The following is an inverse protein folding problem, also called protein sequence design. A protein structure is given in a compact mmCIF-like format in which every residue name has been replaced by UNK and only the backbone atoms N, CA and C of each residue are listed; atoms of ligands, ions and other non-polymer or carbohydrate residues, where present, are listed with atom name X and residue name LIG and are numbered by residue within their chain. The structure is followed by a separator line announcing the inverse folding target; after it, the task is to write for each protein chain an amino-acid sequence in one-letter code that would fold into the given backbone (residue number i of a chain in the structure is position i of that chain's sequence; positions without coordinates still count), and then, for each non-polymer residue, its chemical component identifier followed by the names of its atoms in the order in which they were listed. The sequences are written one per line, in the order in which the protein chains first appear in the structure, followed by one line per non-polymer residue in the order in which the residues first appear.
data_IF_862880503660
#
_entry.id   IF_862880503660
#
_cell.length_a   1.000
_cell.length_b   1.000
_cell.length_c   1.000
_cell.angle_alpha   90.00
_cell.angle_beta   90.00
_cell.angle_gamma   90.00
#
_symmetry.space_group_name_H-M   'P 1'
#
loop_
_entity.id
_entity.type
_entity.pdbx_description
1 polymer ?
#
# COMPACT_ATOMS: atom_id res chain seq x y z
N UNK A 1 16.28 2.54 31.26
CA UNK A 1 17.55 3.47 31.10
C UNK A 1 18.83 3.11 30.42
N UNK A 2 18.41 1.77 29.97
CA UNK A 2 19.51 1.61 28.75
C UNK A 2 19.26 1.56 27.20
N UNK A 3 17.95 1.93 27.21
CA UNK A 3 17.45 2.52 25.65
C UNK A 3 17.51 3.89 25.27
N UNK A 4 18.74 4.00 24.39
CA UNK A 4 18.57 5.37 23.72
C UNK A 4 17.50 5.84 22.94
N UNK A 5 16.95 4.81 22.11
CA UNK A 5 15.99 5.53 20.99
C UNK A 5 15.86 3.90 20.66
N UNK A 6 13.85 4.65 20.08
CA UNK A 6 13.19 3.75 19.53
C UNK A 6 12.71 3.85 18.27
N UNK A 7 12.33 3.33 17.53
CA UNK A 7 12.01 3.41 15.90
C UNK A 7 10.96 2.08 15.72
N UNK A 8 10.24 2.29 14.72
CA UNK A 8 9.53 1.21 14.49
C UNK A 8 9.25 1.65 12.68
N UNK A 9 9.21 0.54 11.90
CA UNK A 9 9.03 0.56 10.35
C UNK A 9 7.94 -0.54 10.13
N UNK A 10 7.50 -1.15 9.14
CA UNK A 10 6.05 -2.02 9.07
C UNK A 10 6.11 -3.45 9.59
N UNK A 11 6.98 -3.35 10.18
CA UNK A 11 7.33 -5.25 10.68
C UNK A 11 8.13 -5.43 11.83
N UNK A 12 9.38 -4.53 11.74
CA UNK A 12 10.48 -4.14 12.83
C UNK A 12 10.55 -3.23 13.90
N UNK A 13 10.43 -3.30 14.91
CA UNK A 13 10.73 -2.40 15.84
C UNK A 13 12.12 -2.38 16.31
N UNK A 14 12.99 -0.99 16.30
CA UNK A 14 14.17 -0.96 15.80
C UNK A 14 14.57 -0.24 17.49
N UNK A 15 15.31 -0.81 18.06
CA UNK A 15 15.97 -0.43 19.58
C UNK A 15 17.43 0.00 19.49
N UNK A 16 18.10 1.22 19.58
CA UNK A 16 19.50 1.55 20.21
C UNK A 16 19.46 1.49 21.66
N UNK A 17 20.41 0.76 22.09
CA UNK A 17 20.78 0.22 23.53
C UNK A 17 21.95 1.63 23.58
N UNK A 18 22.58 1.72 24.76
CA UNK A 18 23.58 2.42 25.19
C UNK A 18 24.76 1.14 25.65
N UNK A 19 24.31 -0.03 26.04
CA UNK A 19 25.47 -1.46 26.28
C UNK A 19 24.74 -2.31 26.40
N UNK A 20 24.79 -2.96 24.79
CA UNK A 20 24.57 -4.42 24.59
C UNK A 20 24.72 -5.45 25.73
N UNK A 21 26.06 -5.60 26.45
CA UNK A 21 25.68 -6.64 27.36
C UNK A 21 24.85 -6.56 28.38
N UNK A 22 23.90 -5.28 29.16
CA UNK A 22 22.95 -5.43 29.58
C UNK A 22 21.65 -6.19 29.33
N UNK A 23 21.65 -6.31 27.63
CA UNK A 23 20.26 -6.78 26.96
C UNK A 23 20.13 -8.54 27.21
N UNK A 24 19.30 -8.77 27.96
CA UNK A 24 19.31 -10.39 27.94
C UNK A 24 18.78 -10.90 26.96
N UNK A 25 18.74 -11.22 25.86
CA UNK A 25 18.65 -11.88 24.46
C UNK A 25 18.04 -13.28 24.80
N UNK A 26 18.52 -14.15 25.34
CA UNK A 26 17.31 -15.39 26.03
C UNK A 26 16.05 -15.21 26.38
N UNK A 27 16.23 -14.48 26.84
CA UNK A 27 14.85 -13.32 28.05
C UNK A 27 13.70 -12.75 26.31
N UNK A 28 14.51 -12.20 25.48
CA UNK A 28 13.89 -11.20 24.37
C UNK A 28 13.77 -12.50 23.08
N UNK A 29 13.84 -13.77 23.07
CA UNK A 29 13.60 -14.82 22.37
C UNK A 29 12.41 -15.54 22.75
N UNK A 30 12.52 -15.57 23.72
CA UNK A 30 11.23 -16.06 24.51
C UNK A 30 9.63 -14.90 24.92
N UNK A 31 9.94 -13.68 24.45
CA UNK A 31 8.79 -13.19 24.20
C UNK A 31 7.77 -13.30 23.01
N UNK A 32 6.36 -14.13 23.60
CA UNK A 32 5.43 -13.72 23.21
C UNK A 32 5.75 -13.14 21.98
N UNK A 33 5.14 -13.54 20.64
CA UNK A 33 5.30 -11.80 19.39
C UNK A 33 5.76 -11.51 18.92
N UNK A 34 7.32 -11.42 19.23
CA UNK A 34 8.57 -11.38 18.96
C UNK A 34 8.71 -12.95 17.90
N UNK A 35 8.78 -12.59 16.15
CA UNK A 35 9.12 -13.63 15.42
C UNK A 35 10.83 -13.92 15.25
N UNK A 36 11.36 -12.84 15.43
CA UNK A 36 12.81 -12.55 15.27
C UNK A 36 13.88 -11.78 16.07
N UNK A 37 15.06 -11.81 16.13
CA UNK A 37 15.76 -10.62 16.50
C UNK A 37 16.90 -10.90 15.92
N UNK A 38 17.17 -9.70 14.89
CA UNK A 38 18.29 -9.22 14.45
C UNK A 38 19.28 -8.02 15.20
N UNK A 39 20.39 -8.11 14.98
CA UNK A 39 21.54 -7.22 15.31
C UNK A 39 22.36 -6.26 14.48
N UNK A 40 22.03 -5.15 13.61
CA UNK A 40 22.55 -4.39 12.72
C UNK A 40 23.12 -3.20 13.31
N UNK A 41 24.14 -3.02 13.20
CA UNK A 41 25.02 -1.24 13.35
C UNK A 41 24.37 -0.30 14.59
N UNK A 42 24.42 -1.04 15.76
CA UNK A 42 24.23 -0.58 17.14
C UNK A 42 22.94 -0.57 17.48
N UNK A 43 22.05 -1.27 16.69
CA UNK A 43 20.68 -1.58 16.69
C UNK A 43 20.40 -2.63 17.19
N UNK A 44 18.93 -3.27 17.74
CA UNK A 44 18.21 -4.34 18.16
C UNK A 44 16.95 -4.39 17.21
N UNK A 45 16.96 -5.50 16.24
CA UNK A 45 15.38 -4.90 15.51
C UNK A 45 15.10 -6.53 16.31
N UNK A 46 13.44 -6.04 16.28
CA UNK A 46 12.76 -7.32 16.81
C UNK A 46 11.53 -7.14 15.64
N UNK A 47 11.65 -8.64 14.97
CA UNK A 47 10.54 -9.05 13.77
C UNK A 47 9.29 -8.94 14.73
N UNK A 48 8.42 -7.94 14.60
CA UNK A 48 6.69 -8.29 15.14
C UNK A 48 5.65 -8.54 14.14
N UNK A 49 5.98 -7.86 13.22
CA UNK A 49 5.41 -8.56 11.96
C UNK A 49 4.21 -7.00 11.58
N UNK A 50 2.99 -7.30 10.58
CA UNK A 50 2.50 -6.27 10.22
C UNK A 50 1.25 -6.22 10.93
N UNK A 51 1.01 -4.86 11.21
CA UNK A 51 -0.11 -4.36 12.30
C UNK A 51 -0.20 -4.32 14.17
N UNK A 52 1.32 -5.29 14.36
CA UNK A 52 1.33 -5.38 15.50
C UNK A 52 2.30 -4.82 15.94
N UNK A 53 3.21 -3.91 15.30
CA UNK A 53 4.32 -3.78 15.39
C UNK A 53 4.19 -1.74 15.94
N UNK A 54 3.21 -1.37 15.57
CA UNK A 54 2.47 0.35 16.19
C UNK A 54 2.33 0.04 17.10
N UNK A 55 0.99 -1.10 17.53
CA UNK A 55 0.80 -0.72 18.52
C UNK A 55 1.90 -1.45 19.73
N UNK A 56 2.83 -2.31 19.85
CA UNK A 56 3.97 -2.43 20.79
C UNK A 56 4.37 -1.42 20.62
N UNK A 57 4.66 -0.48 19.67
CA UNK A 57 5.65 0.68 19.73
C UNK A 57 5.18 1.59 20.31
N UNK A 58 3.71 2.08 20.54
CA UNK A 58 3.03 2.94 21.14
C UNK A 58 2.75 2.46 22.74
N UNK A 59 2.39 1.73 22.76
CA UNK A 59 2.79 1.10 24.61
C UNK A 59 4.34 1.38 24.89
N UNK A 60 5.21 0.81 24.02
CA UNK A 60 6.34 1.10 24.88
C UNK A 60 6.76 2.26 24.59
N UNK A 61 6.35 3.03 24.01
CA UNK A 61 6.51 4.73 24.92
C UNK A 61 5.95 5.21 25.80
N UNK A 62 4.84 4.50 26.08
CA UNK A 62 4.21 4.83 27.09
C UNK A 62 4.88 4.40 28.63
N UNK A 63 5.21 3.05 28.99
CA UNK A 63 6.22 2.69 29.50
C UNK A 63 7.68 3.46 29.80
N UNK A 64 7.80 4.02 28.74
CA UNK A 64 9.47 4.18 28.42
C UNK A 64 9.49 5.63 28.19
N UNK A 65 9.02 6.87 29.13
CA UNK A 65 8.75 7.93 28.94
C UNK A 65 10.05 9.02 28.74
N UNK A 66 11.00 8.23 29.28
CA UNK A 66 12.72 9.01 29.01
C UNK A 66 13.40 8.46 27.46
N UNK A 67 12.58 7.74 26.41
CA UNK A 67 13.26 7.43 25.77
C UNK A 67 13.46 8.49 24.42
N UNK A 68 14.26 8.84 23.97
CA UNK A 68 14.54 9.87 22.71
C UNK A 68 13.44 9.07 21.47
N UNK A 69 12.40 9.52 21.17
CA UNK A 69 11.44 9.47 19.56
C UNK A 69 12.77 10.03 18.78
N UNK A 70 13.41 9.18 17.95
CA UNK A 70 14.17 9.90 16.75
C UNK A 70 13.13 10.55 15.74
N UNK A 71 12.95 12.06 16.10
CA UNK A 71 11.94 12.42 14.37
C UNK A 71 11.88 11.74 13.26
N UNK A 72 11.24 10.71 12.62
CA UNK A 72 11.37 10.44 11.38
C UNK A 72 11.71 11.55 10.37
N UNK A 73 12.57 11.61 9.13
CA UNK A 73 12.15 12.73 8.29
C UNK A 73 11.30 12.62 7.26
N UNK A 74 10.88 14.03 7.02
CA UNK A 74 9.57 13.75 5.87
C UNK A 74 9.43 12.59 5.07
N UNK A 75 10.86 11.76 4.26
CA UNK A 75 10.85 10.99 3.72
C UNK A 75 10.44 10.06 3.78
N UNK A 76 11.06 9.52 5.81
CA UNK A 76 10.84 8.25 6.12
C UNK A 76 9.68 7.89 6.63
N UNK A 77 8.70 9.37 7.13
CA UNK A 77 7.67 9.15 6.55
C UNK A 77 6.45 8.77 5.25
N UNK A 78 7.13 9.54 4.78
CA UNK A 78 6.30 8.88 3.04
C UNK A 78 6.74 7.45 2.62
N UNK A 79 8.39 7.23 2.87
CA UNK A 79 8.32 5.84 2.52
C UNK A 79 7.74 4.97 3.35
N UNK A 80 7.59 5.14 5.24
CA UNK A 80 6.54 4.32 5.70
C UNK A 80 5.28 4.48 5.11
N UNK A 81 4.29 5.33 4.58
CA UNK A 81 3.13 5.57 4.38
C UNK A 81 2.70 4.63 3.16
N UNK A 82 4.18 4.80 2.20
CA UNK A 82 4.04 3.84 0.87
C UNK A 82 4.30 2.33 1.60
N UNK A 83 4.79 1.67 2.00
CA UNK A 83 5.31 0.42 2.35
C UNK A 83 3.68 0.40 3.15
N UNK A 84 3.02 0.91 4.05
CA UNK A 84 2.24 0.63 4.59
C UNK A 84 1.26 -0.07 3.83
N UNK A 85 0.91 0.96 2.28
CA UNK A 85 -0.40 0.88 1.96
C UNK A 85 0.04 -0.16 0.49
N UNK A 86 1.53 -0.71 -0.02
CA UNK A 86 1.76 -1.77 -0.32
C UNK A 86 2.01 -3.11 0.07
N UNK A 87 2.32 -3.35 1.15
CA UNK A 87 2.66 -4.25 1.95
C UNK A 87 1.38 -5.70 1.83
N UNK A 88 -0.02 -5.20 2.40
CA UNK A 88 -0.89 -6.09 1.69
C UNK A 88 -1.09 -6.17 0.57
N UNK A 89 -0.74 -5.49 -0.64
CA UNK A 89 -1.41 -5.83 -1.85
C UNK A 89 0.15 -6.96 -2.72
N UNK A 90 1.24 -6.51 -1.78
CA UNK A 90 2.31 -7.55 -2.55
C UNK A 90 2.37 -9.00 -2.70
N UNK A 91 1.54 -9.82 -1.78
CA UNK A 91 1.44 -11.28 -2.11
C UNK A 91 0.44 -11.12 -3.82
N UNK A 92 -0.40 -10.30 -3.85
CA UNK A 92 -1.37 -10.70 -4.87
C UNK A 92 -0.64 -10.35 -6.57
N UNK A 93 0.32 -9.16 -6.29
CA UNK A 93 1.30 -9.01 -6.85
C UNK A 93 2.20 -9.50 -7.78
N UNK A 94 2.94 -10.17 -6.17
CA UNK A 94 3.75 -11.38 -6.84
C UNK A 94 3.30 -12.61 -7.28
N UNK A 95 2.27 -12.93 -7.33
CA UNK A 95 1.61 -13.93 -7.33
C UNK A 95 1.08 -13.88 -9.06
N UNK A 96 0.60 -12.72 -9.12
CA UNK A 96 0.23 -12.28 -10.51
C UNK A 96 1.54 -12.59 -11.77
N UNK A 97 2.83 -11.96 -11.07
CA UNK A 97 3.85 -11.48 -12.03
C UNK A 97 4.99 -13.12 -12.01
N UNK A 98 4.53 -13.97 -10.76
CA UNK A 98 5.08 -15.42 -11.10
C UNK A 98 4.11 -16.01 -12.23
N UNK A 99 2.70 -16.07 -12.48
CA UNK A 99 2.12 -16.78 -12.87
C UNK A 99 2.09 -16.30 -14.75
N UNK A 100 2.20 -14.90 -14.91
CA UNK A 100 2.97 -14.35 -15.65
C UNK A 100 4.06 -14.60 -16.62
N UNK A 101 5.18 -14.68 -15.91
CA UNK A 101 6.75 -15.20 -16.14
C UNK A 101 6.47 -17.31 -16.56
N UNK A 102 5.32 -17.82 -15.57
CA UNK A 102 4.96 -19.05 -15.73
C UNK A 102 4.71 -19.69 -17.55
N UNK A 103 3.92 -18.23 -17.56
CA UNK A 103 2.96 -18.48 -18.62
C UNK A 103 3.92 -17.75 -19.93
N UNK A 104 4.78 -16.78 -19.91
CA UNK A 104 5.93 -16.23 -21.25
C UNK A 104 6.78 -17.56 -21.45
N UNK A 105 7.13 -18.26 -20.27
CA UNK A 105 7.95 -19.58 -20.60
C UNK A 105 7.26 -20.23 -21.63
N UNK A 106 6.28 -20.86 -21.21
CA UNK A 106 5.13 -21.99 -21.64
C UNK A 106 4.59 -21.62 -23.15
N UNK A 107 4.35 -20.65 -23.39
CA UNK A 107 4.24 -19.86 -24.59
C UNK A 107 5.39 -20.00 -25.39
N UNK A 108 6.62 -19.60 -25.26
CA UNK A 108 7.89 -19.60 -25.79
C UNK A 108 8.05 -20.63 -25.99
N UNK A 109 7.68 -22.08 -25.43
CA UNK A 109 8.19 -23.20 -25.48
C UNK A 109 7.22 -24.32 -26.46
N UNK A 110 6.21 -23.66 -26.35
CA UNK A 110 5.25 -24.54 -27.26
C UNK A 110 4.07 -23.65 -27.27
N UNK A 111 4.10 -23.90 -28.91
CA UNK A 111 3.39 -22.76 -30.01
C UNK A 111 1.98 -23.31 -29.81
N UNK A 112 1.36 -24.34 -29.41
CA UNK A 112 -0.34 -25.45 -29.54
C UNK A 112 -0.40 -24.47 -28.03
N UNK A 113 0.54 -24.55 -27.01
CA UNK A 113 -0.25 -23.84 -25.54
C UNK A 113 -0.60 -21.84 -25.90
N UNK A 114 0.29 -22.02 -26.80
CA UNK A 114 0.41 -20.40 -27.13
C UNK A 114 -1.11 -19.94 -27.88
N UNK A 115 -1.47 -20.30 -28.45
CA UNK A 115 -2.96 -20.73 -29.59
C UNK A 115 -4.17 -21.24 -28.58
N UNK A 116 -3.97 -21.67 -27.07
CA UNK A 116 -5.43 -22.38 -26.71
C UNK A 116 -5.88 -21.48 -25.46
N UNK A 117 -7.01 -21.93 -25.30
CA UNK A 117 -8.09 -20.93 -24.38
C UNK A 117 -7.35 -20.90 -23.26
N UNK A 118 -6.79 -22.07 -23.06
CA UNK A 118 -6.31 -22.42 -21.37
C UNK A 118 -5.26 -21.07 -21.26
N UNK A 119 -4.69 -21.00 -22.13
CA UNK A 119 -3.72 -19.74 -22.12
C UNK A 119 -4.23 -18.13 -22.01
N UNK A 120 -4.99 -18.45 -22.65
CA UNK A 120 -6.14 -16.91 -22.62
C UNK A 120 -6.87 -16.86 -21.54
N UNK A 121 -7.33 -17.98 -20.52
CA UNK A 121 -7.98 -18.04 -19.47
C UNK A 121 -6.95 -17.72 -18.05
N UNK A 122 -5.64 -18.50 -18.26
CA UNK A 122 -4.69 -18.03 -17.52
C UNK A 122 -3.91 -16.67 -17.34
N UNK A 123 -3.99 -16.20 -18.53
CA UNK A 123 -3.46 -15.01 -19.05
C UNK A 123 -4.28 -13.85 -18.69
N UNK A 124 -5.63 -13.94 -18.39
CA UNK A 124 -6.68 -13.00 -17.84
C UNK A 124 -6.63 -13.07 -16.08
N UNK A 125 -6.53 -14.50 -15.66
CA UNK A 125 -6.07 -14.13 -14.07
C UNK A 125 -4.82 -13.68 -13.58
N UNK A 126 -3.63 -14.18 -14.58
CA UNK A 126 -2.21 -13.10 -14.40
C UNK A 126 -2.38 -11.63 -14.62
N UNK A 127 -3.17 -11.31 -15.62
CA UNK A 127 -2.61 -9.95 -15.80
C UNK A 127 -4.10 -9.23 -14.69
N UNK A 128 -4.66 -9.59 -14.21
CA UNK A 128 -5.99 -8.95 -13.70
C UNK A 128 -5.52 -8.16 -12.37
N UNK A 129 -4.77 -8.59 -11.22
CA UNK A 129 -4.00 -7.95 -10.25
C UNK A 129 -3.37 -6.47 -10.95
N UNK A 130 -2.70 -6.37 -12.07
CA UNK A 130 -1.91 -5.48 -12.62
C UNK A 130 -2.78 -4.58 -13.31
N UNK A 131 -3.94 -4.83 -13.59
CA UNK A 131 -4.98 -3.94 -14.41
C UNK A 131 -5.91 -3.30 -13.04
N UNK A 132 -6.13 -3.90 -12.42
CA UNK A 132 -6.99 -3.17 -11.07
C UNK A 132 -5.68 -3.10 -9.83
N UNK A 133 -4.51 -2.90 -10.26
CA UNK A 133 -3.73 -2.84 -9.09
C UNK A 133 -4.29 -0.95 -8.74
N UNK A 134 -4.85 -0.42 -9.40
CA UNK A 134 -5.54 1.25 -8.59
C UNK A 134 -6.22 0.39 -7.79
N UNK A 135 -7.42 -0.09 -8.10
CA UNK A 135 -8.67 -0.29 -6.86
C UNK A 135 -8.15 -1.03 -5.46
N UNK A 136 -6.76 -1.83 -5.54
CA UNK A 136 -5.90 -2.60 -4.67
C UNK A 136 -5.46 -1.96 -3.99
N UNK A 137 -4.98 -0.58 -4.46
CA UNK A 137 -4.08 0.72 -3.96
C UNK A 137 -5.08 1.69 -3.07
N UNK A 138 -6.29 1.83 -3.37
CA UNK A 138 -7.41 2.85 -3.01
C UNK A 138 -8.03 2.07 -2.07
N UNK A 139 -8.04 0.57 -1.72
CA UNK A 139 -8.51 -0.20 -0.90
C UNK A 139 -7.71 -0.14 0.35
N UNK A 140 -6.25 -0.12 0.23
CA UNK A 140 -4.94 -0.12 0.95
C UNK A 140 -5.14 1.55 1.60
N UNK A 141 -5.18 2.31 0.53
CA UNK A 141 -4.59 3.37 0.77
C UNK A 141 -6.19 4.01 2.10
N UNK A 142 -7.33 3.83 1.84
CA UNK A 142 -8.51 4.64 2.57
C UNK A 142 -8.37 3.10 4.35
N UNK A 143 -7.08 2.08 4.05
CA UNK A 143 -7.26 1.33 5.28
C UNK A 143 -6.26 2.23 5.96
N UNK A 144 -5.04 3.01 5.28
CA UNK A 144 -4.04 3.69 6.16
C UNK A 144 -4.49 4.92 6.58
N UNK A 145 -5.38 5.73 5.39
CA UNK A 145 -5.63 7.14 6.14
C UNK A 145 -6.60 6.84 7.27
N UNK A 146 -7.60 5.74 7.03
CA UNK A 146 -8.70 5.58 8.07
C UNK A 146 -10.25 6.16 7.52
N UNK A 147 -10.32 6.32 6.09
CA UNK A 147 -11.57 6.71 5.06
C UNK A 147 -12.44 5.18 5.08
N UNK A 148 -13.77 5.57 4.61
CA UNK A 148 -14.57 4.15 4.20
C UNK A 148 -13.57 3.32 2.69
N UNK A 149 -13.48 2.05 2.87
CA UNK A 149 -12.76 1.56 2.26
C UNK A 149 -14.09 1.19 0.83
N UNK A 150 -14.92 1.10 1.09
CA UNK A 150 -16.10 1.08 0.07
C UNK A 150 -15.86 2.42 -1.49
N UNK A 151 -16.17 3.49 -0.38
CA UNK A 151 -15.55 4.66 -1.44
C UNK A 151 -14.63 4.85 -1.78
N UNK A 152 -13.18 4.66 -1.36
CA UNK A 152 -11.88 4.50 -1.94
C UNK A 152 -11.97 3.58 -2.94
N UNK A 153 -13.09 2.18 -3.26
CA UNK A 153 -13.27 0.73 -3.76
C UNK A 153 -13.81 1.60 -5.11
N UNK A 154 -14.67 2.37 -4.87
CA UNK A 154 -15.44 2.92 -6.13
C UNK A 154 -14.60 4.14 -6.92
N UNK A 155 -13.75 4.95 -6.40
CA UNK A 155 -12.98 6.04 -6.89
C UNK A 155 -11.47 4.60 -7.55
N UNK A 156 -10.87 4.06 -7.00
CA UNK A 156 -10.18 2.93 -8.20
C UNK A 156 -10.95 2.51 -8.98
N UNK A 157 -12.21 2.15 -9.26
CA UNK A 157 -13.06 1.69 -10.30
C UNK A 157 -13.20 2.54 -10.93
N UNK A 158 -13.73 3.74 -10.61
CA UNK A 158 -13.68 4.98 -11.69
C UNK A 158 -12.76 5.23 -12.37
N UNK A 159 -11.62 5.45 -11.93
CA UNK A 159 -9.98 5.44 -12.21
C UNK A 159 -10.08 4.72 -13.33
N UNK A 160 -9.95 3.59 -13.42
CA UNK A 160 -10.15 1.79 -14.65
C UNK A 160 -10.90 2.02 -15.09
N UNK A 161 -11.87 2.71 -15.42
CA UNK A 161 -13.56 2.61 -16.08
C UNK A 161 -13.17 2.15 -17.34
N UNK A 162 -14.61 1.19 -17.97
CA UNK A 162 -13.96 0.65 -19.12
C UNK A 162 -14.20 2.20 -20.39
N UNK A 163 -15.07 3.14 -20.18
CA UNK A 163 -15.28 4.03 -20.59
C UNK A 163 -13.67 5.46 -20.96
N UNK A 164 -12.51 4.86 -20.09
CA UNK A 164 -11.60 5.68 -20.27
C UNK A 164 -10.76 4.95 -20.99
N UNK A 165 -9.96 5.28 -21.96
CA UNK A 165 -8.60 4.61 -22.61
C UNK A 165 -7.74 4.04 -21.28
N UNK A 166 -7.43 3.14 -21.96
CA UNK A 166 -6.50 2.17 -21.28
C UNK A 166 -5.35 3.13 -21.01
N UNK A 167 -4.29 3.16 -19.70
CA UNK A 167 -3.19 3.65 -19.94
C UNK A 167 -2.50 3.28 -21.26
N UNK A 168 -2.40 1.90 -20.88
CA UNK A 168 -1.46 1.18 -21.92
C UNK A 168 -1.22 0.97 -23.06
N UNK A 169 -2.47 1.57 -23.46
CA UNK A 169 -2.52 2.09 -25.08
C UNK A 169 -2.21 3.21 -25.78
N UNK A 170 -2.38 4.07 -24.47
CA UNK A 170 -2.31 5.59 -25.13
C UNK A 170 -0.65 6.12 -25.69
N UNK A 171 0.11 5.44 -25.36
CA UNK A 171 1.56 5.38 -25.78
C UNK A 171 1.45 5.24 -27.56
N UNK A 172 0.79 4.28 -28.13
CA UNK A 172 0.36 3.69 -29.56
C UNK A 172 -0.44 4.76 -30.30
N UNK A 173 -1.15 5.92 -29.59
CA UNK A 173 -2.20 6.74 -30.06
C UNK A 173 -1.71 8.06 -30.11
N UNK A 174 -1.81 8.56 -31.34
CA UNK A 174 -1.70 10.60 -31.76
C UNK A 174 -2.67 11.30 -30.55
N UNK A 175 -1.98 12.05 -29.95
CA UNK A 175 -2.31 13.07 -28.69
C UNK A 175 -4.07 14.11 -29.61
N UNK A 176 -3.99 13.27 -30.99
CA UNK A 176 -5.09 13.79 -31.52
C UNK A 176 -6.78 13.26 -31.25
N UNK A 177 -6.45 11.81 -30.88
CA UNK A 177 -6.99 10.87 -31.20
C UNK A 177 -7.63 10.43 -29.90
N UNK A 178 -6.77 11.13 -29.29
CA UNK A 178 -7.56 10.79 -27.51
C UNK A 178 -8.77 11.54 -26.81
N UNK A 179 -10.13 11.31 -26.69
CA UNK A 179 -11.24 11.80 -26.79
C UNK A 179 -10.73 12.96 -25.06
N UNK A 180 -11.55 14.28 -25.14
CA UNK A 180 -11.74 15.01 -24.14
C UNK A 180 -12.62 15.72 -23.74
N UNK A 181 -12.95 15.11 -22.66
CA UNK A 181 -13.92 16.08 -21.79
C UNK A 181 -13.75 18.02 -21.35
N UNK A 182 -14.61 18.72 -22.26
CA UNK A 182 -14.24 20.05 -21.89
C UNK A 182 -15.60 20.33 -20.97
N UNK A 183 -15.06 20.50 -20.09
CA UNK A 183 -15.63 21.35 -18.53
C UNK A 183 -15.26 22.57 -18.14
N UNK A 184 -16.36 23.76 -18.88
CA UNK A 184 -15.80 25.13 -18.73
C UNK A 184 -14.34 24.87 -19.40
N UNK A 185 -13.33 25.69 -18.33
CA UNK A 185 -12.09 25.61 -19.12
C UNK A 185 -10.86 24.69 -18.56
N UNK A 186 -11.55 23.51 -17.83
CA UNK A 186 -11.05 21.88 -17.65
C UNK A 186 -11.21 21.12 -19.34
N UNK A 187 -10.01 20.89 -20.21
CA UNK A 187 -9.81 19.94 -20.96
C UNK A 187 -9.26 18.50 -20.28
N UNK A 188 -10.25 17.55 -19.96
CA UNK A 188 -9.81 16.25 -19.20
C UNK A 188 -10.04 15.28 -20.18
N UNK A 189 -8.67 15.07 -20.29
CA UNK A 189 -7.96 13.63 -21.38
C UNK A 189 -8.85 11.98 -20.92
N UNK A 190 -9.45 11.69 -21.53
CA UNK A 190 -9.96 10.27 -21.33
C UNK A 190 -9.54 9.56 -20.86
N UNK A 191 -8.43 9.59 -19.89
CA UNK A 191 -7.30 8.25 -19.70
C UNK A 191 -7.35 7.33 -18.60
N UNK A 192 -7.55 6.05 -18.75
CA UNK A 192 -7.03 5.63 -17.34
C UNK A 192 -6.16 5.70 -16.74
N UNK A 193 -6.07 5.01 -15.63
CA UNK A 193 -4.95 5.28 -14.26
C UNK A 193 -4.35 3.96 -14.29
N UNK A 194 -4.55 2.96 -15.22
CA UNK A 194 -3.98 1.57 -15.29
C UNK A 194 -2.40 1.40 -14.73
N UNK A 195 -2.10 0.89 -13.75
CA UNK A 195 -0.70 0.74 -13.65
C UNK A 195 -0.10 2.26 -12.65
N UNK A 196 -1.18 3.13 -12.51
CA UNK A 196 -0.30 4.59 -11.58
C UNK A 196 -0.93 4.51 -10.17
N UNK A 197 0.38 4.41 -9.50
CA UNK A 197 0.20 4.57 -8.03
C UNK A 197 -0.40 6.20 -7.39
N UNK A 198 0.54 7.06 -7.58
CA UNK A 198 0.43 7.97 -7.12
C UNK A 198 -1.02 8.96 -6.77
N UNK A 199 -1.43 8.89 -8.17
CA UNK A 199 -2.51 9.68 -8.55
C UNK A 199 -3.84 9.17 -7.21
N UNK A 200 -4.10 7.84 -7.73
CA UNK A 200 -4.72 6.77 -6.50
C UNK A 200 -4.79 6.89 -5.01
N UNK A 201 -2.98 6.92 -4.62
CA UNK A 201 -3.32 7.48 -3.16
C UNK A 201 -3.60 9.22 -3.08
N UNK A 202 -3.70 9.58 -3.73
CA UNK A 202 -3.90 11.64 -3.78
C UNK A 202 -5.05 11.67 -3.44
N UNK A 203 -5.77 10.77 -4.59
CA UNK A 203 -7.09 11.21 -4.32
C UNK A 203 -8.06 10.59 -3.16
N UNK A 204 -7.29 9.26 -3.11
CA UNK A 204 -7.93 8.30 -1.80
C UNK A 204 -7.80 9.22 -0.87
N UNK A 205 -6.75 9.75 -0.59
CA UNK A 205 -6.15 10.87 0.54
C UNK A 205 -7.49 11.95 1.07
N UNK A 206 -7.51 12.77 -0.68
CA UNK A 206 -8.31 13.80 -0.09
C UNK A 206 -9.49 13.19 0.14
N UNK A 207 -9.69 12.49 -0.31
CA UNK A 207 -11.46 11.26 -0.24
C UNK A 207 -11.36 11.26 1.49
N UNK A 208 -10.39 11.02 2.20
CA UNK A 208 -10.51 10.33 3.44
C UNK A 208 -10.72 11.39 3.94
N UNK A 209 -9.61 12.50 3.80
CA UNK A 209 -9.73 14.30 4.41
C UNK A 209 -11.13 14.62 4.60
N UNK A 210 -11.73 14.72 3.33
CA UNK A 210 -13.07 15.12 3.25
C UNK A 210 -14.42 14.04 3.42
N UNK A 211 -14.45 12.88 4.03
CA UNK A 211 -15.27 11.87 4.96
C UNK A 211 -15.20 13.05 5.99
N UNK A 212 -13.69 12.54 6.85
CA UNK A 212 -13.28 12.94 8.13
C UNK A 212 -13.99 14.44 8.41
N UNK A 213 -14.10 15.42 7.47
CA UNK A 213 -14.41 16.87 7.80
C UNK A 213 -15.75 16.76 7.98
N UNK A 214 -16.59 16.18 7.37
CA UNK A 214 -18.31 15.70 6.76
C UNK A 214 -18.60 15.58 8.25
N UNK A 215 -18.02 14.31 8.39
CA UNK A 215 -18.77 13.55 10.06
C UNK A 215 -18.47 14.47 10.92
N UNK A 216 -17.71 15.41 10.93
CA UNK A 216 -17.49 16.41 11.99
C UNK A 216 -18.86 17.76 11.72
N UNK A 217 -19.04 17.82 10.93
CA UNK A 217 -20.26 18.98 10.07
C UNK A 217 -21.66 18.58 10.10
N UNK A 218 -21.39 17.08 10.17
CA UNK A 218 -23.11 16.74 10.15
C UNK A 218 -23.94 15.98 10.75
N UNK A 219 -24.97 16.43 11.16
CA UNK A 219 -25.93 15.57 12.51
C UNK A 219 -25.82 14.39 12.26
N UNK A 220 -25.66 13.46 13.38
CA UNK A 220 -25.85 11.98 13.23
C UNK A 220 -27.18 11.53 12.30
N UNK A 221 -27.93 11.80 12.18
CA UNK A 221 -29.03 11.50 11.53
C UNK A 221 -29.21 11.11 10.06
N UNK A 222 -28.73 12.17 9.35
CA UNK A 222 -27.90 11.93 8.06
C UNK A 222 -26.51 11.54 7.58
N UNK A 223 -25.58 11.51 8.95
CA UNK A 223 -24.39 10.98 8.33
C UNK A 223 -24.33 9.49 7.53
N UNK A 224 -25.28 8.95 7.55
CA UNK A 224 -24.89 7.46 6.79
C UNK A 224 -25.41 8.07 5.30
N UNK A 225 -26.03 9.23 4.64
CA UNK A 225 -26.64 9.77 3.57
C UNK A 225 -25.61 10.54 2.48
N UNK A 226 -24.44 10.97 3.73
CA UNK A 226 -23.90 12.31 2.95
C UNK A 226 -22.35 11.56 3.38
N UNK A 227 -21.89 10.66 3.60
CA UNK A 227 -20.43 10.12 3.88
C UNK A 227 -20.85 8.54 3.56
#
# INVERSE_FOLDING_TARGET
KNIVSVTHCATRLRLVVAEYDKVNMEHLEKVDGIKGIFRNNGQIQLIIGTGSVEKVYEEFLKINKHTLVNKKTILEKMMQLLGNIFIPIVPAIVAAGLMMGCLDVLQTVSTTFAGSDWCDILSLFANTAFLFLPILIAISAAKVFGGNIYLAAIIGIIMVHPSLINAWDVGNMASAEIPTWNIWFLHIRQIGYQGHVIPVVLVVWLMSKLEKQLHKRIPEVVDLFVT
#
